data_IF_126589201124
#
_entry.id   IF_126589201124
#
_cell.length_a   1.000
_cell.length_b   1.000
_cell.length_c   1.000
_cell.angle_alpha   90.00
_cell.angle_beta   90.00
_cell.angle_gamma   90.00
#
_symmetry.space_group_name_H-M   'P 1'
#
loop_
_entity.id
_entity.type
_entity.pdbx_description
1 polymer ?
#
# COMPACT_ATOMS: atom_id res chain seq x y z
N UNK A 1 16.00 -9.58 35.61
CA UNK A 1 16.53 -10.10 34.60
C UNK A 1 16.14 -10.84 33.53
N UNK A 2 15.87 -12.03 33.64
CA UNK A 2 14.91 -12.88 32.90
C UNK A 2 14.09 -12.98 32.30
N UNK A 3 13.29 -12.34 32.64
CA UNK A 3 11.76 -11.68 32.17
C UNK A 3 12.07 -10.25 30.84
N UNK A 4 12.71 -9.31 31.47
CA UNK A 4 13.08 -8.21 30.28
C UNK A 4 14.10 -8.55 28.91
N UNK A 5 14.50 -9.59 28.72
CA UNK A 5 15.33 -10.38 28.00
C UNK A 5 14.49 -11.14 26.87
N UNK A 6 13.67 -11.80 27.57
CA UNK A 6 12.29 -12.81 26.91
C UNK A 6 11.62 -11.31 26.28
N UNK A 7 11.30 -10.21 26.99
CA UNK A 7 10.35 -8.73 26.55
C UNK A 7 10.94 -8.47 25.05
N UNK A 8 12.20 -8.51 25.05
CA UNK A 8 13.53 -7.36 24.28
C UNK A 8 13.17 -8.71 22.95
N UNK A 9 13.49 -9.81 23.07
CA UNK A 9 13.98 -10.92 22.12
C UNK A 9 12.48 -11.04 21.23
N UNK A 10 10.56 -10.86 21.97
CA UNK A 10 9.65 -10.97 21.41
C UNK A 10 9.71 -9.48 20.32
N UNK A 11 9.89 -7.99 20.70
CA UNK A 11 9.87 -7.15 20.64
C UNK A 11 10.64 -6.92 19.52
N UNK A 12 11.53 -7.43 19.23
CA UNK A 12 12.78 -7.43 18.08
C UNK A 12 12.20 -8.88 17.03
N UNK A 13 11.37 -9.65 17.02
CA UNK A 13 10.76 -10.58 16.58
C UNK A 13 9.79 -10.34 16.08
N UNK A 14 8.85 -9.47 16.76
CA UNK A 14 7.52 -8.40 16.14
C UNK A 14 7.88 -7.62 15.16
N UNK A 15 8.78 -6.86 15.67
CA UNK A 15 9.17 -5.68 14.68
C UNK A 15 10.20 -6.34 13.38
N UNK A 16 10.53 -7.29 13.44
CA UNK A 16 11.24 -7.43 12.36
C UNK A 16 10.26 -8.38 11.08
N UNK A 17 8.98 -9.06 12.05
CA UNK A 17 8.26 -9.77 11.51
C UNK A 17 7.24 -8.89 10.41
N UNK A 18 6.80 -7.63 11.18
CA UNK A 18 6.34 -6.44 10.84
C UNK A 18 6.93 -5.62 9.59
N UNK A 19 8.38 -5.52 9.46
CA UNK A 19 9.12 -4.85 8.57
C UNK A 19 8.66 -5.78 7.08
N UNK A 20 8.97 -6.97 7.51
CA UNK A 20 8.78 -8.02 5.94
C UNK A 20 7.50 -8.11 5.75
N UNK A 21 6.46 -8.05 6.54
CA UNK A 21 5.06 -7.96 6.13
C UNK A 21 4.64 -6.23 5.29
N UNK A 22 5.49 -4.98 5.90
CA UNK A 22 5.06 -4.03 5.34
C UNK A 22 5.69 -3.58 3.88
N UNK A 23 7.20 -4.05 4.22
CA UNK A 23 8.20 -4.14 2.85
C UNK A 23 7.60 -4.86 1.43
N UNK A 24 6.82 -6.39 1.86
CA UNK A 24 6.46 -7.09 0.67
C UNK A 24 4.98 -6.61 0.22
N UNK A 25 4.20 -6.53 1.37
CA UNK A 25 2.79 -5.10 0.89
C UNK A 25 2.89 -4.48 -0.23
N UNK A 26 3.88 -3.87 0.16
CA UNK A 26 4.07 -2.44 -0.88
C UNK A 26 4.26 -3.13 -2.39
N UNK A 27 5.19 -4.19 -2.38
CA UNK A 27 5.87 -4.22 -3.52
C UNK A 27 4.85 -5.01 -3.82
N UNK A 28 3.99 -5.99 -3.79
CA UNK A 28 2.73 -6.77 -4.13
C UNK A 28 1.58 -5.46 -4.64
N UNK A 29 1.19 -4.81 -3.62
CA UNK A 29 0.32 -3.33 -3.95
C UNK A 29 0.80 -2.97 -5.27
N UNK A 30 2.43 -2.59 -5.44
CA UNK A 30 2.24 -1.63 -6.86
C UNK A 30 2.32 -2.61 -8.01
N UNK A 31 2.61 -3.97 -7.71
CA UNK A 31 2.64 -5.06 -9.05
C UNK A 31 1.10 -5.55 -9.39
N UNK A 32 -0.07 -5.11 -8.28
CA UNK A 32 -1.21 -5.56 -8.32
C UNK A 32 -1.83 -4.61 -9.13
N UNK A 33 -1.66 -3.30 -8.85
CA UNK A 33 -2.36 -2.15 -9.35
C UNK A 33 -2.03 -2.21 -10.65
N UNK A 34 -0.94 -2.77 -11.12
CA UNK A 34 -0.04 -2.89 -12.66
C UNK A 34 0.73 -1.91 -13.42
N UNK A 35 1.12 -1.06 -12.23
CA UNK A 35 2.18 -0.68 -12.60
C UNK A 35 3.23 -0.85 -13.48
N UNK A 36 4.05 -2.04 -13.27
CA UNK A 36 4.64 -2.53 -13.34
C UNK A 36 4.44 -3.42 -14.93
N UNK A 37 3.68 -3.95 -15.47
CA UNK A 37 3.00 -4.48 -16.86
C UNK A 37 2.47 -3.58 -17.41
N UNK A 38 1.82 -2.11 -17.01
CA UNK A 38 1.49 -1.31 -17.46
C UNK A 38 2.77 -0.43 -18.42
N UNK A 39 3.66 -0.04 -17.50
CA UNK A 39 5.28 0.74 -18.05
C UNK A 39 5.63 -0.15 -18.77
N UNK A 40 6.36 -1.58 -18.99
CA UNK A 40 6.77 -2.37 -19.56
C UNK A 40 5.78 -2.61 -21.37
N UNK A 41 4.32 -2.56 -20.88
CA UNK A 41 3.59 -2.50 -22.08
C UNK A 41 3.64 -1.08 -23.21
N UNK A 42 4.07 0.20 -22.40
CA UNK A 42 3.83 1.44 -22.89
C UNK A 42 5.39 1.48 -23.45
N UNK A 43 6.57 0.84 -22.39
CA UNK A 43 7.29 0.87 -23.35
C UNK A 43 8.05 0.17 -24.08
N UNK A 44 7.28 -1.29 -24.74
CA UNK A 44 7.61 -2.00 -25.62
C UNK A 44 8.58 -2.80 -25.32
N UNK A 45 8.89 -3.18 -23.45
CA UNK A 45 10.24 -3.91 -23.41
C UNK A 45 9.48 -4.91 -22.25
N UNK A 46 8.36 -5.49 -22.76
CA UNK A 46 7.65 -6.42 -22.02
C UNK A 46 8.40 -7.89 -21.89
N UNK A 47 9.95 -7.72 -22.37
CA UNK A 47 10.89 -8.79 -21.77
C UNK A 47 12.03 -8.83 -20.87
N UNK A 48 11.93 -6.85 -20.30
CA UNK A 48 12.21 -6.95 -19.67
C UNK A 48 11.67 -6.34 -18.39
N UNK A 49 10.45 -6.87 -18.02
CA UNK A 49 9.78 -7.10 -17.17
C UNK A 49 10.24 -7.31 -15.38
N UNK A 50 11.53 -8.09 -15.47
CA UNK A 50 11.66 -8.60 -14.40
C UNK A 50 12.69 -7.16 -13.73
N UNK A 51 13.33 -6.72 -14.94
CA UNK A 51 14.21 -5.26 -14.43
C UNK A 51 13.44 -4.52 -13.67
N UNK A 52 12.05 -4.17 -14.25
CA UNK A 52 11.57 -2.92 -13.74
C UNK A 52 11.12 -3.56 -12.08
N UNK A 53 10.60 -5.01 -11.91
CA UNK A 53 10.26 -5.67 -10.80
C UNK A 53 11.16 -5.50 -9.93
N UNK A 54 12.73 -5.48 -10.11
CA UNK A 54 13.96 -5.46 -9.74
C UNK A 54 14.16 -4.12 -9.04
N UNK A 55 13.83 -2.96 -9.80
CA UNK A 55 13.92 -1.81 -9.58
C UNK A 55 13.40 -1.38 -8.32
N UNK A 56 12.12 -1.69 -8.36
CA UNK A 56 11.04 -1.54 -7.49
C UNK A 56 11.62 -1.91 -6.33
N UNK A 57 11.82 -3.51 -6.56
CA UNK A 57 12.22 -3.88 -4.78
C UNK A 57 13.71 -3.22 -4.62
N UNK A 58 14.76 -2.47 -4.98
CA UNK A 58 15.77 -2.27 -4.63
C UNK A 58 15.59 -1.14 -4.21
N UNK A 59 14.45 0.19 -4.87
CA UNK A 59 14.02 1.55 -4.30
C UNK A 59 13.28 0.81 -3.08
N UNK A 60 12.64 0.07 -2.47
CA UNK A 60 11.93 -0.36 -1.05
C UNK A 60 12.73 -0.68 -0.05
N UNK A 61 14.16 -1.85 -0.37
CA UNK A 61 15.11 -1.33 0.25
C UNK A 61 16.01 -0.44 0.60
N UNK A 62 16.07 0.44 -0.57
CA UNK A 62 16.56 1.75 -0.10
C UNK A 62 15.86 2.37 0.46
N UNK A 63 14.68 2.88 0.23
CA UNK A 63 13.73 3.74 1.33
C UNK A 63 13.44 2.77 2.83
N UNK A 64 13.53 1.88 2.93
CA UNK A 64 13.07 1.18 4.16
C UNK A 64 14.62 1.61 4.95
N UNK A 65 16.27 1.74 4.19
CA UNK A 65 17.25 2.20 5.15
C UNK A 65 17.32 3.63 5.21
N UNK A 66 16.59 4.55 4.49
CA UNK A 66 16.08 5.70 4.13
C UNK A 66 15.59 6.46 5.39
N UNK A 67 14.43 5.39 5.69
CA UNK A 67 13.47 5.66 6.35
C UNK A 67 14.23 5.65 8.19
N UNK A 68 14.94 4.43 8.24
CA UNK A 68 15.65 4.17 9.70
C UNK A 68 16.33 5.27 9.90
N UNK A 69 17.22 5.68 9.14
CA UNK A 69 18.25 6.85 9.47
C UNK A 69 17.42 8.59 8.82
N UNK A 70 17.28 9.03 10.78
CA UNK A 70 16.63 10.23 10.90
C UNK A 70 17.52 11.33 9.52
N UNK A 71 18.09 11.18 8.22
CA UNK A 71 18.35 11.92 7.83
C UNK A 71 17.96 13.08 7.62
N UNK A 72 18.54 14.03 7.99
CA UNK A 72 17.84 16.06 7.81
C UNK A 72 18.59 15.96 6.28
N UNK A 73 17.72 15.86 5.54
CA UNK A 73 18.06 16.31 3.99
C UNK A 73 18.45 17.61 4.46
N UNK A 74 19.74 17.42 3.34
CA UNK A 74 20.51 18.71 3.26
C UNK A 74 19.29 19.90 2.63
N UNK A 75 19.66 20.94 3.03
CA UNK A 75 18.24 22.38 2.39
C UNK A 75 19.39 22.72 0.94
N UNK A 76 19.17 21.34 0.14
CA UNK A 76 20.02 21.59 -1.12
C UNK A 76 18.63 21.96 -2.03
N UNK A 77 17.97 23.21 -2.70
CA UNK A 77 16.98 22.71 -3.42
C UNK A 77 17.04 22.33 -4.49
N UNK A 78 17.55 21.75 -5.40
CA UNK A 78 17.88 21.35 -6.65
C UNK A 78 17.17 19.65 -5.93
N UNK A 79 17.90 19.19 -5.08
CA UNK A 79 17.69 17.89 -4.58
C UNK A 79 16.23 18.04 -4.07
N UNK A 80 15.87 18.72 -3.71
CA UNK A 80 14.59 18.58 -3.49
C UNK A 80 13.24 18.78 -4.40
N UNK A 81 14.15 19.46 -5.46
CA UNK A 81 13.01 19.71 -6.64
C UNK A 81 13.28 18.40 -7.58
N UNK A 82 14.15 17.56 -7.58
CA UNK A 82 14.74 16.17 -7.98
C UNK A 82 13.38 15.07 -7.80
N UNK A 83 13.58 15.55 -6.12
CA UNK A 83 12.25 14.44 -5.17
C UNK A 83 11.71 14.53 -5.53
N UNK A 84 10.40 15.53 -5.66
CA UNK A 84 9.32 16.50 -5.70
C UNK A 84 9.11 15.64 -6.81
N UNK A 85 9.46 15.75 -8.19
CA UNK A 85 9.61 15.05 -9.70
C UNK A 85 9.27 13.99 -9.50
N UNK A 86 10.31 13.28 -8.68
CA UNK A 86 10.41 11.85 -9.20
C UNK A 86 9.59 11.06 -8.15
N UNK A 87 8.59 11.79 -7.06
CA UNK A 87 7.49 11.55 -6.54
C UNK A 87 6.06 11.68 -7.29
N UNK A 88 6.30 12.75 -7.96
CA UNK A 88 5.38 13.04 -9.29
C UNK A 88 5.20 11.96 -10.53
N UNK A 89 6.17 11.63 -10.73
CA UNK A 89 6.58 10.97 -11.85
C UNK A 89 5.73 9.43 -11.35
N UNK A 90 6.15 8.95 -10.01
CA UNK A 90 5.96 7.96 -9.37
C UNK A 90 4.06 7.66 -9.54
N UNK A 91 3.42 8.76 -8.89
CA UNK A 91 2.06 9.08 -8.48
C UNK A 91 1.18 9.18 -10.00
N UNK A 92 1.67 9.71 -10.65
CA UNK A 92 1.36 10.15 -11.88
C UNK A 92 1.50 8.06 -12.65
N UNK A 93 2.01 7.64 -12.68
CA UNK A 93 1.77 6.50 -12.82
C UNK A 93 1.15 5.09 -12.19
N UNK A 94 1.18 5.88 -10.77
CA UNK A 94 0.11 5.11 -10.36
C UNK A 94 -1.57 5.68 -10.70
N UNK A 95 -1.83 6.47 -11.27
CA UNK A 95 -2.76 7.07 -11.61
C UNK A 95 -3.15 6.38 -13.03
N UNK A 96 -2.25 6.48 -13.61
CA UNK A 96 -2.56 6.03 -15.52
C UNK A 96 -2.78 4.03 -14.88
N UNK A 97 -1.89 3.60 -13.93
CA UNK A 97 -2.42 2.21 -13.31
C UNK A 97 -3.90 2.03 -13.01
N UNK A 98 -4.06 2.70 -12.21
CA UNK A 98 -5.71 2.60 -11.22
C UNK A 98 -6.27 2.76 -13.10
N UNK A 99 -6.44 3.62 -13.50
CA UNK A 99 -7.79 4.61 -14.62
C UNK A 99 -7.42 2.98 -15.72
N UNK A 100 -6.42 2.22 -16.16
CA UNK A 100 -6.26 1.35 -16.69
C UNK A 100 -7.49 0.39 -15.52
N UNK A 101 -7.16 -0.38 -14.79
CA UNK A 101 -7.60 -1.32 -13.86
C UNK A 101 -9.18 -0.81 -13.78
N UNK A 102 -9.67 0.81 -13.64
CA UNK A 102 -10.99 1.06 -13.76
C UNK A 102 -11.60 1.10 -14.54
N UNK A 103 -10.65 0.79 -15.79
CA UNK A 103 -11.55 0.91 -17.17
C UNK A 103 -11.75 -0.92 -17.66
N UNK A 104 -10.97 -0.82 -16.99
CA UNK A 104 -11.91 -2.84 -17.11
C UNK A 104 -12.71 -3.36 -16.26
N UNK A 105 -13.36 -2.85 -14.89
CA UNK A 105 -14.27 -3.32 -14.26
C UNK A 105 -15.64 -3.20 -15.23
N UNK A 106 -15.80 -1.79 -15.56
CA UNK A 106 -17.56 -1.94 -16.18
C UNK A 106 -17.50 -3.01 -17.37
N UNK A 107 -15.92 -3.67 -18.29
CA UNK A 107 -16.11 -4.60 -19.25
C UNK A 107 -16.56 -6.21 -18.61
N UNK A 108 -15.83 -6.12 -17.68
CA UNK A 108 -16.13 -7.03 -16.41
C UNK A 108 -17.48 -7.46 -16.10
N UNK A 109 -17.96 -6.50 -15.24
CA UNK A 109 -19.17 -5.87 -14.65
C UNK A 109 -20.52 -6.27 -16.61
N UNK A 110 -20.00 -6.15 -17.86
CA UNK A 110 -20.77 -6.44 -19.00
C UNK A 110 -20.67 -7.92 -19.36
N UNK A 111 -19.97 -8.55 -19.06
CA UNK A 111 -19.50 -9.75 -19.57
C UNK A 111 -20.19 -11.20 -18.26
N UNK A 112 -19.68 -10.44 -17.05
CA UNK A 112 -20.42 -11.22 -15.97
C UNK A 112 -22.27 -10.78 -16.09
N UNK A 113 -22.85 -11.41 -16.41
CA UNK A 113 -24.66 -10.70 -16.50
C UNK A 113 -24.91 -10.26 -15.11
N UNK A 114 -23.83 -9.71 -14.56
CA UNK A 114 -24.36 -9.90 -12.82
C UNK A 114 -25.28 -8.09 -12.62
N UNK A 115 -26.54 -8.07 -13.11
CA UNK A 115 -27.95 -6.66 -12.87
C UNK A 115 -27.60 -6.56 -11.32
N UNK A 116 -27.00 -7.32 -10.58
CA UNK A 116 -27.18 -7.08 -8.97
C UNK A 116 -25.99 -7.11 -8.25
N UNK A 117 -24.89 -7.33 -9.15
CA UNK A 117 -23.47 -7.93 -8.48
C UNK A 117 -22.55 -6.51 -8.20
N UNK A 118 -22.42 -5.37 -8.77
CA UNK A 118 -22.32 -4.17 -8.37
C UNK A 118 -23.01 -3.66 -7.22
N UNK A 119 -24.23 -3.48 -7.16
CA UNK A 119 -24.84 -3.47 -6.18
C UNK A 119 -24.80 -4.15 -4.48
N UNK A 120 -24.38 -5.06 -4.81
CA UNK A 120 -24.00 -6.16 -3.61
C UNK A 120 -22.99 -5.98 -3.26
N UNK A 121 -22.06 -5.67 -4.33
CA UNK A 121 -20.50 -5.09 -3.52
C UNK A 121 -20.97 -3.45 -2.91
N UNK A 122 -21.45 -2.81 -3.42
CA UNK A 122 -21.23 -1.26 -2.73
C UNK A 122 -22.20 -1.30 -1.22
N UNK A 123 -23.43 -2.56 -1.25
CA UNK A 123 -23.61 -2.64 0.04
C UNK A 123 -23.12 -3.16 0.99
N UNK A 124 -22.25 -4.30 0.34
CA UNK A 124 -21.44 -5.03 1.08
C UNK A 124 -20.41 -3.99 1.92
N UNK A 125 -19.94 -2.75 0.81
CA UNK A 125 -19.08 -1.81 1.48
C UNK A 125 -19.77 -1.03 2.35
N UNK A 126 -20.93 -0.83 1.97
CA UNK A 126 -21.92 0.06 3.04
C UNK A 126 -21.84 -0.39 4.02
N UNK A 127 -22.56 -1.55 4.25
CA UNK A 127 -22.29 -2.60 5.01
C UNK A 127 -21.37 -2.48 6.40
N UNK A 128 -20.15 -2.47 5.80
CA UNK A 128 -18.58 -2.80 6.30
C UNK A 128 -18.44 -1.47 7.03
N UNK A 129 -18.63 -0.50 6.43
CA UNK A 129 -18.44 1.19 7.04
C UNK A 129 -19.18 1.26 8.11
N UNK A 130 -20.56 0.82 7.97
CA UNK A 130 -21.34 0.96 8.92
C UNK A 130 -21.16 0.24 10.48
N UNK A 131 -20.80 -0.89 10.27
CA UNK A 131 -20.41 -2.21 11.49
C UNK A 131 -19.15 -1.59 11.96
N UNK A 132 -18.35 -0.95 10.86
CA UNK A 132 -16.89 -0.25 11.39
C UNK A 132 -17.11 0.96 12.14
N UNK A 133 -18.47 1.93 11.99
CA UNK A 133 -18.86 2.87 12.60
C UNK A 133 -19.10 3.18 13.73
N UNK A 134 -20.13 1.74 13.96
CA UNK A 134 -20.80 1.02 15.23
C UNK A 134 -19.56 0.73 16.07
N UNK A 135 -18.87 0.48 15.55
CA UNK A 135 -17.62 -0.48 16.85
C UNK A 135 -17.10 0.71 17.50
N UNK A 136 -16.93 1.40 16.36
CA UNK A 136 -15.84 2.67 16.41
C UNK A 136 -16.72 3.70 18.15
N UNK A 137 -18.24 3.66 17.67
CA UNK A 137 -18.30 4.85 18.79
C UNK A 137 -18.94 3.56 20.21
N UNK A 138 -19.69 2.43 20.04
CA UNK A 138 -19.73 1.69 20.59
C UNK A 138 -18.40 1.26 21.70
N UNK A 139 -17.05 1.05 21.34
CA UNK A 139 -16.04 1.29 22.50
C UNK A 139 -15.34 1.61 23.55
N UNK A 140 -15.23 3.07 23.24
CA UNK A 140 -15.40 3.99 24.44
C UNK A 140 -16.78 4.29 25.43
N UNK A 141 -18.04 4.37 24.64
CA UNK A 141 -18.79 4.47 25.45
C UNK A 141 -19.12 2.97 26.48
N UNK A 142 -18.66 1.68 25.98
CA UNK A 142 -18.78 0.07 27.14
C UNK A 142 -17.47 0.85 27.98
N UNK A 143 -16.55 1.64 28.15
CA UNK A 143 -15.43 1.44 28.73
C UNK A 143 -15.76 2.53 29.82
N UNK A 144 -16.29 4.05 29.73
CA UNK A 144 -17.29 4.32 30.29
C UNK A 144 -18.12 3.93 31.07
N UNK A 145 -18.86 2.86 31.06
CA UNK A 145 -19.85 2.40 32.16
C UNK A 145 -19.11 1.64 33.26
N UNK A 146 -18.13 0.98 32.37
CA UNK A 146 -17.52 -0.24 33.22
C UNK A 146 -15.97 0.33 34.43
N UNK A 147 -16.26 1.72 34.22
CA UNK A 147 -15.16 2.09 34.98
C UNK A 147 -16.12 3.76 36.12
N UNK A 148 -17.29 3.78 35.89
CA UNK A 148 -18.10 4.68 36.63
C UNK A 148 -19.18 3.56 37.49
#
# INVERSE_FOLDING_TARGET
MMWEVCSVIIRIILGLGAGFVVSGGVVAFISIIGVIPLMAYRTKTVHAMMWYENAIIMGSILGSIFSMWHFRLPNIPILIVILLFAFGMFIGALIIALAEVLDVLPIINRRIKIRKGITLVVFALALGKLAGSLCYWIYPYFIEIITG
#
